data_IF_128509987756
#
_entry.id   IF_128509987756
#
_cell.length_a   1.000
_cell.length_b   1.000
_cell.length_c   1.000
_cell.angle_alpha   90.00
_cell.angle_beta   90.00
_cell.angle_gamma   90.00
#
_symmetry.space_group_name_H-M   'P 1'
#
loop_
_entity.id
_entity.type
_entity.pdbx_description
1 polymer ?
#
# COMPACT_ATOMS: atom_id res chain seq x y z
N UNK A 1 -24.96 -22.59 -23.14
CA UNK A 1 -23.94 -22.02 -22.01
C UNK A 1 -22.86 -21.46 -22.64
N UNK A 2 -23.05 -19.91 -23.09
CA UNK A 2 -22.75 -19.36 -22.75
C UNK A 2 -21.22 -18.54 -22.09
N UNK A 3 -20.16 -19.34 -21.96
CA UNK A 3 -19.20 -18.55 -21.46
C UNK A 3 -18.89 -17.03 -22.06
N UNK A 4 -19.68 -15.91 -21.14
CA UNK A 4 -18.96 -14.66 -21.08
C UNK A 4 -17.96 -14.60 -20.83
N UNK A 5 -16.82 -14.34 -22.17
CA UNK A 5 -15.64 -14.45 -21.76
C UNK A 5 -15.70 -13.05 -21.03
N UNK A 6 -15.19 -13.06 -19.34
CA UNK A 6 -14.77 -12.44 -18.52
C UNK A 6 -13.57 -11.92 -18.53
N UNK A 7 -12.59 -10.59 -18.99
CA UNK A 7 -11.35 -10.40 -19.03
C UNK A 7 -10.50 -10.82 -17.67
N UNK A 8 -11.07 -11.78 -16.79
CA UNK A 8 -10.44 -11.79 -15.41
C UNK A 8 -10.37 -13.53 -15.33
N UNK A 9 -9.90 -13.86 -16.22
CA UNK A 9 -9.95 -15.50 -15.81
C UNK A 9 -8.48 -16.16 -15.02
N UNK A 10 -7.64 -14.79 -14.82
CA UNK A 10 -6.63 -15.20 -14.00
C UNK A 10 -6.80 -15.06 -12.46
N UNK A 11 -7.98 -14.30 -12.19
CA UNK A 11 -8.78 -14.16 -11.05
C UNK A 11 -9.42 -15.33 -9.88
N UNK A 12 -9.17 -15.15 -8.76
CA UNK A 12 -9.79 -16.43 -7.92
C UNK A 12 -11.33 -16.18 -7.54
N UNK A 13 -12.27 -16.81 -7.59
CA UNK A 13 -13.63 -16.14 -7.44
C UNK A 13 -14.07 -15.28 -6.52
N UNK A 14 -12.71 -15.54 -5.08
CA UNK A 14 -13.00 -14.30 -4.46
C UNK A 14 -12.80 -13.02 -4.78
N UNK A 15 -11.90 -13.00 -5.28
CA UNK A 15 -11.21 -11.89 -5.88
C UNK A 15 -12.54 -11.39 -7.05
N UNK A 16 -13.12 -12.21 -7.49
CA UNK A 16 -14.24 -12.00 -8.38
C UNK A 16 -15.24 -11.47 -7.46
N UNK A 17 -15.45 -11.37 -6.30
CA UNK A 17 -16.61 -11.44 -5.40
C UNK A 17 -16.23 -10.27 -4.98
N UNK A 18 -15.25 -9.91 -4.57
CA UNK A 18 -14.15 -8.71 -3.95
C UNK A 18 -14.75 -7.37 -4.74
N UNK A 19 -14.61 -7.77 -5.91
CA UNK A 19 -15.07 -6.99 -7.20
C UNK A 19 -16.03 -6.59 -7.52
N UNK A 20 -17.09 -7.44 -7.09
CA UNK A 20 -18.61 -7.00 -7.06
C UNK A 20 -18.97 -6.40 -6.33
N UNK A 21 -18.30 -6.56 -5.15
CA UNK A 21 -19.15 -5.92 -4.00
C UNK A 21 -18.26 -4.49 -3.68
N UNK A 22 -17.29 -4.06 -4.20
CA UNK A 22 -16.62 -2.99 -4.18
C UNK A 22 -16.26 -2.11 -2.68
N UNK A 23 -16.11 -2.73 -1.88
CA UNK A 23 -15.26 -2.13 -0.76
C UNK A 23 -15.11 -1.09 -0.92
N UNK A 24 -14.48 -0.22 -1.49
CA UNK A 24 -14.07 0.83 -1.61
C UNK A 24 -14.93 1.49 -2.84
N UNK A 25 -15.34 3.11 -2.51
CA UNK A 25 -16.11 3.99 -3.68
C UNK A 25 -15.18 4.47 -4.27
N UNK A 26 -14.90 4.10 -6.16
CA UNK A 26 -14.11 4.41 -6.64
C UNK A 26 -15.00 6.10 -7.51
N UNK A 27 -13.50 7.11 -8.01
CA UNK A 27 -14.49 7.80 -8.40
C UNK A 27 -14.04 7.71 -9.77
N UNK A 28 -12.53 6.69 -10.13
CA UNK A 28 -12.98 6.40 -11.68
C UNK A 28 -13.13 4.98 -11.71
N UNK A 29 -13.62 4.51 -13.03
CA UNK A 29 -13.83 3.06 -13.38
C UNK A 29 -12.61 2.52 -13.67
N UNK A 30 -12.58 0.61 -13.20
CA UNK A 30 -11.75 -0.02 -13.03
C UNK A 30 -11.64 -0.25 -14.27
N UNK A 31 -11.62 0.51 -15.71
CA UNK A 31 -10.76 0.49 -16.86
C UNK A 31 -9.68 1.54 -16.66
N UNK A 32 -10.43 2.37 -16.27
CA UNK A 32 -9.56 3.76 -16.32
C UNK A 32 -8.06 3.52 -15.33
N UNK A 33 -8.17 3.14 -14.43
CA UNK A 33 -7.22 2.63 -13.58
C UNK A 33 -6.50 1.10 -13.65
N UNK A 34 -6.65 0.50 -14.37
CA UNK A 34 -6.10 -0.61 -14.59
C UNK A 34 -5.23 -0.19 -15.99
N UNK A 35 -5.87 0.23 -16.62
CA UNK A 35 -5.23 0.62 -17.87
C UNK A 35 -4.10 1.60 -17.66
N UNK A 36 -3.19 1.69 -18.54
CA UNK A 36 -1.80 2.29 -18.88
C UNK A 36 -2.24 3.66 -19.33
N UNK A 37 -2.28 4.55 -18.59
CA UNK A 37 -2.67 5.89 -19.54
C UNK A 37 -1.39 5.80 -20.68
N UNK A 38 -2.01 5.90 -21.86
CA UNK A 38 -1.23 5.76 -23.12
C UNK A 38 -1.18 7.49 -23.42
N UNK A 39 0.74 7.62 -22.34
CA UNK A 39 1.41 8.64 -22.86
C UNK A 39 2.39 8.12 -24.14
N UNK A 40 2.51 9.10 -25.27
CA UNK A 40 2.93 8.84 -26.07
C UNK A 40 4.88 8.58 -25.55
N UNK A 41 5.29 7.62 -24.95
CA UNK A 41 6.19 7.76 -24.38
C UNK A 41 7.33 6.41 -25.15
N UNK A 42 8.44 7.13 -25.46
CA UNK A 42 9.31 5.84 -26.54
C UNK A 42 8.88 4.55 -25.77
N UNK A 43 9.56 4.92 -24.36
CA UNK A 43 9.45 3.64 -23.26
C UNK A 43 8.15 3.35 -22.54
N UNK A 44 7.71 2.13 -22.80
CA UNK A 44 6.30 1.37 -21.47
C UNK A 44 6.79 1.98 -20.15
N UNK A 45 5.90 2.47 -20.03
CA UNK A 45 5.41 2.99 -18.52
C UNK A 45 5.79 1.61 -18.04
N UNK A 46 6.48 1.43 -16.13
CA UNK A 46 5.82 0.13 -15.54
C UNK A 46 4.59 -0.34 -15.34
N UNK A 47 3.92 -1.08 -15.33
CA UNK A 47 2.86 -1.34 -14.36
C UNK A 47 2.86 -0.76 -13.09
N UNK A 48 1.46 -0.46 -13.45
CA UNK A 48 0.73 0.49 -11.95
C UNK A 48 0.53 -0.64 -11.08
N UNK A 49 1.42 -0.40 -9.72
CA UNK A 49 0.98 -1.21 -8.37
C UNK A 49 -0.32 -0.14 -7.57
N UNK A 50 -0.84 -1.53 -6.70
CA UNK A 50 -2.23 -0.87 -6.21
C UNK A 50 -1.66 0.75 -5.12
N UNK A 51 -1.02 1.18 -4.69
CA UNK A 51 -0.24 2.18 -4.06
C UNK A 51 -1.09 3.46 -5.36
N UNK A 52 -0.15 3.58 -6.44
CA UNK A 52 -0.14 4.15 -7.57
C UNK A 52 -2.19 4.19 -8.26
N UNK A 53 -2.26 2.99 -8.14
CA UNK A 53 -3.65 2.95 -8.83
C UNK A 53 -4.79 3.78 -7.59
N UNK A 54 -4.83 3.39 -6.28
CA UNK A 54 -5.57 4.14 -5.12
C UNK A 54 -5.34 5.82 -5.54
N UNK A 55 -4.45 6.11 -5.51
CA UNK A 55 -3.50 7.65 -5.86
C UNK A 55 -3.92 8.15 -6.83
N UNK A 56 -4.22 7.89 -8.13
CA UNK A 56 -4.78 8.24 -8.99
C UNK A 56 -6.09 8.23 -8.62
N UNK A 57 -7.05 7.59 -8.11
CA UNK A 57 -8.42 7.43 -8.04
C UNK A 57 -8.62 8.43 -7.16
N UNK A 58 -7.75 8.75 -5.82
CA UNK A 58 -7.77 9.97 -5.05
C UNK A 58 -7.48 10.99 -5.31
N UNK A 59 -6.48 11.43 -6.19
CA UNK A 59 -5.92 12.38 -7.08
C UNK A 59 -7.57 13.02 -8.15
N UNK A 60 -8.31 12.17 -8.57
CA UNK A 60 -9.24 12.42 -9.20
C UNK A 60 -10.63 12.62 -8.10
N UNK A 61 -10.91 12.18 -7.18
CA UNK A 61 -11.83 12.60 -5.74
C UNK A 61 -11.45 13.53 -5.27
N UNK A 62 -10.74 14.16 -5.11
CA UNK A 62 -9.96 15.57 -4.58
C UNK A 62 -9.99 17.18 -5.55
N UNK A 63 -9.82 16.62 -7.09
CA UNK A 63 -10.33 16.79 -8.58
C UNK A 63 -11.87 17.78 -8.20
N UNK A 64 -12.45 16.53 -8.02
CA UNK A 64 -14.64 16.77 -8.29
C UNK A 64 -14.90 17.07 -7.39
N UNK A 65 -14.76 16.85 -6.19
CA UNK A 65 -14.88 17.15 -4.64
C UNK A 65 -14.24 18.58 -4.00
N UNK A 66 -13.38 19.02 -4.12
CA UNK A 66 -12.22 20.07 -3.25
C UNK A 66 -12.36 20.97 -3.73
N UNK A 67 -12.47 20.53 -5.62
CA UNK A 67 -11.77 21.67 -6.75
C UNK A 67 -10.18 22.33 -6.35
N UNK A 68 -9.70 21.93 -5.52
CA UNK A 68 -7.97 21.83 -5.43
C UNK A 68 -7.29 21.63 -6.22
N UNK A 69 -6.42 22.58 -6.94
CA UNK A 69 -5.28 22.00 -7.51
C UNK A 69 -3.93 22.21 -6.43
N UNK A 70 -3.84 21.22 -6.07
CA UNK A 70 -3.05 20.78 -5.33
C UNK A 70 -1.46 20.23 -5.91
N UNK A 71 -0.25 20.87 -5.05
CA UNK A 71 0.49 20.72 -5.00
C UNK A 71 1.06 19.23 -5.11
N UNK A 72 1.80 18.36 -6.21
CA UNK A 72 1.69 16.82 -6.02
C UNK A 72 2.42 16.49 -4.92
N UNK A 73 3.33 17.28 -4.00
CA UNK A 73 4.23 16.89 -2.75
C UNK A 73 3.43 16.88 -1.64
N UNK A 74 2.02 17.82 -1.49
CA UNK A 74 0.94 17.58 -0.30
C UNK A 74 -0.30 16.87 -0.89
N UNK A 75 -0.29 16.14 -1.98
CA UNK A 75 -1.28 15.58 -2.45
C UNK A 75 -0.63 13.90 -2.12
N UNK A 76 0.52 13.59 -2.07
CA UNK A 76 1.39 12.47 -1.75
C UNK A 76 1.30 12.21 -0.21
N UNK A 77 1.54 12.87 0.47
CA UNK A 77 1.51 13.49 1.95
C UNK A 77 0.20 12.67 2.22
N UNK A 78 -1.10 13.60 2.37
CA UNK A 78 -2.23 13.23 2.36
C UNK A 78 -2.82 11.82 2.09
N UNK A 79 -2.42 11.43 0.70
CA UNK A 79 -3.00 10.35 0.15
C UNK A 79 -2.23 8.98 1.03
N UNK A 80 -0.72 9.60 1.32
CA UNK A 80 -0.46 8.37 2.40
C UNK A 80 -0.90 7.98 3.59
N UNK A 81 -1.58 8.83 4.45
CA UNK A 81 -2.18 8.97 5.76
C UNK A 81 -3.48 8.27 5.28
N UNK A 82 -4.20 8.77 4.06
CA UNK A 82 -5.58 7.85 3.97
C UNK A 82 -5.28 6.68 3.35
N UNK A 83 -3.94 6.22 2.52
CA UNK A 83 -3.95 4.66 2.42
C UNK A 83 -3.70 3.63 3.61
N UNK A 84 -3.04 4.66 4.29
CA UNK A 84 -2.60 3.96 5.88
C UNK A 84 -3.88 3.71 6.67
N UNK A 85 -5.09 4.54 6.76
CA UNK A 85 -6.03 4.47 7.35
C UNK A 85 -7.17 3.31 6.43
N UNK A 86 -6.89 2.83 5.29
CA UNK A 86 -7.92 2.08 4.34
C UNK A 86 -7.86 1.15 5.15
N UNK A 87 -9.57 -0.17 5.11
CA UNK A 87 -9.11 -1.12 5.90
C UNK A 87 -8.23 -2.08 5.23
N UNK A 88 -8.11 -3.51 5.50
CA UNK A 88 -7.34 -4.50 5.18
C UNK A 88 -8.11 -4.89 3.76
N UNK A 89 -9.84 -5.02 3.62
CA UNK A 89 -10.81 -5.50 2.37
C UNK A 89 -10.57 -4.52 1.57
N UNK A 90 -10.17 -2.91 1.84
CA UNK A 90 -10.35 -2.40 0.67
C UNK A 90 -8.59 -1.99 0.23
N UNK A 91 -7.56 -2.38 1.11
CA UNK A 91 -6.32 -2.64 0.33
C UNK A 91 -6.22 -3.79 -0.42
N UNK A 92 -7.18 -4.92 -0.09
CA UNK A 92 -6.80 -5.80 -0.72
C UNK A 92 -7.39 -6.05 -2.41
N UNK A 93 -8.58 -5.01 -2.34
CA UNK A 93 -9.61 -4.29 -3.24
C UNK A 93 -8.41 -4.30 -4.68
N UNK A 94 -7.38 -3.11 -4.16
CA UNK A 94 -6.72 -2.15 -4.71
C UNK A 94 -5.53 -3.16 -5.06
N UNK A 95 -5.25 -4.23 -4.27
CA UNK A 95 -4.27 -5.28 -5.03
C UNK A 95 -5.00 -6.35 -6.23
N UNK A 96 -5.99 -5.99 -5.87
CA UNK A 96 -6.93 -7.03 -7.19
C UNK A 96 -6.76 -5.74 -8.41
N UNK A 97 -7.13 -4.59 -8.36
CA UNK A 97 -6.93 -3.85 -9.41
C UNK A 97 -5.38 -4.05 -9.97
N UNK A 98 -3.98 -3.74 -8.88
CA UNK A 98 -2.61 -4.21 -9.43
C UNK A 98 -2.74 -5.49 -10.45
N UNK A 99 -3.52 -6.67 -10.28
CA UNK A 99 -3.23 -8.01 -10.85
C UNK A 99 -3.69 -7.49 -12.20
N UNK A 100 -4.99 -6.69 -12.46
CA UNK A 100 -4.91 -6.84 -13.35
C UNK A 100 -4.68 -5.89 -14.11
N UNK A 101 -4.22 -4.52 -13.50
CA UNK A 101 -3.03 -3.83 -13.90
C UNK A 101 -1.94 -4.48 -14.73
N UNK A 102 -0.88 -5.15 -14.11
CA UNK A 102 -0.55 -6.00 -14.62
C UNK A 102 -0.43 -7.00 -15.74
N UNK A 103 -1.65 -7.54 -15.58
CA UNK A 103 -2.27 -8.50 -17.01
C UNK A 103 -2.22 -7.52 -18.43
N UNK A 104 -2.71 -6.50 -18.15
CA UNK A 104 -3.29 -5.43 -19.27
C UNK A 104 -2.36 -4.72 -19.87
N UNK A 105 -1.15 -4.57 -18.72
CA UNK A 105 0.10 -4.29 -19.18
C UNK A 105 1.15 -5.43 -19.98
N UNK A 106 1.06 -6.62 -19.51
CA UNK A 106 1.57 -7.53 -20.14
C UNK A 106 0.77 -7.90 -21.74
N UNK A 107 -0.51 -7.52 -21.82
CA UNK A 107 -1.13 -7.56 -23.21
C UNK A 107 -0.52 -6.47 -23.89
N UNK A 108 -0.53 -5.43 -23.60
CA UNK A 108 -0.43 -4.29 -24.32
C UNK A 108 1.12 -4.32 -24.59
N UNK A 109 1.78 -4.39 -23.93
CA UNK A 109 3.84 -4.89 -23.52
C UNK A 109 4.14 -6.42 -23.99
N UNK A 110 4.02 -6.91 -24.27
CA UNK A 110 4.55 -8.73 -24.17
C UNK A 110 5.84 -8.35 -24.14
N UNK A 111 6.47 -7.99 -24.93
CA UNK A 111 8.29 -7.52 -24.82
C UNK A 111 8.67 -6.89 -23.27
N UNK A 112 7.80 -6.39 -22.62
CA UNK A 112 8.34 -5.45 -21.92
C UNK A 112 9.56 -5.67 -20.84
N UNK A 113 10.54 -5.25 -20.96
CA UNK A 113 11.49 -5.22 -19.78
C UNK A 113 11.60 -4.57 -18.88
N UNK A 114 12.06 -4.81 -17.75
CA UNK A 114 12.23 -3.58 -16.66
C UNK A 114 13.39 -2.93 -16.90
N UNK A 115 13.81 -1.95 -17.11
CA UNK A 115 15.54 -1.24 -17.48
C UNK A 115 15.76 -0.04 -16.03
N UNK A 116 16.11 -0.33 -15.07
CA UNK A 116 16.01 0.89 -14.39
C UNK A 116 17.40 1.68 -15.10
N UNK A 117 17.21 3.41 -15.22
CA UNK A 117 18.11 4.10 -15.63
C UNK A 117 18.91 4.58 -14.33
N UNK A 118 20.11 4.37 -14.44
CA UNK A 118 21.38 4.62 -13.58
C UNK A 118 21.50 6.26 -13.71
N UNK A 119 20.83 7.13 -12.86
CA UNK A 119 21.55 8.17 -12.93
C UNK A 119 23.37 8.17 -12.53
N UNK A 120 23.65 8.94 -13.49
CA UNK A 120 25.32 9.02 -13.19
C UNK A 120 25.65 9.53 -12.15
N UNK A 121 26.31 9.40 -11.20
CA UNK A 121 26.71 9.71 -9.99
C UNK A 121 27.33 11.16 -10.10
N UNK A 122 26.53 12.57 -10.54
CA UNK A 122 27.06 13.86 -9.92
C UNK A 122 26.69 14.01 -8.31
N UNK A 123 28.27 13.92 -8.20
CA UNK A 123 27.85 14.28 -6.72
C UNK A 123 27.89 13.39 -5.35
N UNK A 124 28.54 12.70 -4.64
CA UNK A 124 28.35 11.51 -3.68
C UNK A 124 27.75 12.60 -2.62
N UNK A 125 27.03 12.99 -2.71
CA UNK A 125 25.96 13.33 -1.12
C UNK A 125 25.86 12.22 -0.27
N UNK A 126 26.84 12.45 0.48
CA UNK A 126 27.03 11.47 1.94
C UNK A 126 25.64 11.01 2.39
N UNK A 127 25.50 10.17 2.24
CA UNK A 127 23.53 9.24 3.10
C UNK A 127 23.68 10.08 4.63
N UNK A 128 23.09 11.19 4.71
CA UNK A 128 22.53 11.04 6.01
C UNK A 128 21.78 10.86 6.81
N UNK A 129 21.58 9.29 6.88
CA UNK A 129 20.27 8.99 7.89
C UNK A 129 19.51 9.83 9.14
N UNK A 130 18.51 10.16 8.38
CA UNK A 130 17.77 10.80 9.38
C UNK A 130 16.90 10.32 10.19
N UNK A 131 17.59 10.06 11.94
CA UNK A 131 17.18 9.25 12.75
C UNK A 131 15.52 9.99 13.05
N UNK A 132 14.91 9.27 12.74
CA UNK A 132 13.18 10.07 13.37
C UNK A 132 13.07 9.40 14.74
N UNK A 133 13.01 10.44 15.78
CA UNK A 133 12.67 9.79 17.36
C UNK A 133 11.24 9.99 17.12
N UNK A 134 10.51 9.09 17.33
CA UNK A 134 9.48 8.57 17.54
C UNK A 134 8.88 8.75 19.03
N UNK A 135 8.51 10.63 19.48
CA UNK A 135 8.39 10.45 21.05
C UNK A 135 6.96 10.44 21.09
N UNK A 136 6.44 9.07 21.70
CA UNK A 136 5.63 8.59 22.22
C UNK A 136 5.52 9.35 23.62
N UNK A 137 4.69 10.12 24.01
CA UNK A 137 4.30 10.76 25.16
C UNK A 137 3.65 9.82 25.54
N UNK A 138 4.51 8.81 26.56
CA UNK A 138 3.57 8.15 27.82
C UNK A 138 4.03 9.33 28.52
N UNK A 139 2.65 9.46 29.33
CA UNK A 139 2.02 10.29 30.29
C UNK A 139 2.73 9.18 31.32
N UNK A 140 3.44 9.92 32.24
CA UNK A 140 4.23 9.63 33.87
C UNK A 140 3.13 8.55 34.23
N UNK A 141 3.64 7.09 34.55
CA UNK A 141 2.60 6.16 35.40
C UNK A 141 4.08 5.79 36.14
N UNK A 142 3.96 6.02 37.48
CA UNK A 142 5.13 5.61 38.22
C UNK A 142 4.54 4.24 38.77
N UNK A 143 5.45 3.29 38.72
CA UNK A 143 5.73 2.24 38.68
C UNK A 143 6.56 2.01 39.83
N UNK A 144 6.27 1.51 41.41
CA UNK A 144 6.44 1.79 42.39
C UNK A 144 7.27 0.37 42.32
N UNK A 145 8.44 0.40 42.72
CA UNK A 145 9.36 -0.87 43.39
C UNK A 145 9.02 -1.81 44.14
N UNK A 146 8.67 -2.80 44.13
CA UNK A 146 8.66 -3.88 45.50
C UNK A 146 9.53 -4.88 45.05
N UNK A 147 10.95 -4.88 45.60
CA UNK A 147 11.74 -5.72 45.25
C UNK A 147 11.95 -6.42 47.17
N UNK A 148 11.58 -7.56 46.80
CA UNK A 148 11.45 -8.46 47.80
C UNK A 148 11.27 -10.11 47.63
N UNK A 149 12.25 -11.09 46.77
CA UNK A 149 12.42 -12.13 47.17
C UNK A 149 13.69 -12.63 47.81
N UNK A 150 13.49 -13.09 49.33
CA UNK A 150 14.45 -13.80 49.99
C UNK A 150 14.67 -15.37 49.62
N UNK A 151 15.45 -15.86 49.66
CA UNK A 151 15.04 -17.14 49.56
C UNK A 151 15.13 -17.79 50.77
N UNK A 152 13.82 -19.32 50.72
CA UNK A 152 13.58 -19.94 51.25
C UNK A 152 14.67 -21.50 51.75
N UNK A 153 15.03 -21.51 52.90
CA UNK A 153 15.86 -22.40 53.15
C UNK A 153 14.99 -24.32 53.61
N UNK A 154 15.70 -25.13 52.86
CA UNK A 154 15.10 -26.51 53.09
C UNK A 154 14.68 -26.89 54.21
N UNK A 155 13.52 -27.78 54.24
CA UNK A 155 12.82 -28.39 55.26
C UNK A 155 13.38 -29.85 55.83
N UNK A 156 13.88 -29.68 57.19
CA UNK A 156 13.99 -31.30 57.38
C UNK A 156 12.62 -31.72 58.42
N UNK A 157 12.55 -32.45 58.37
CA UNK A 157 11.10 -33.32 58.76
C UNK A 157 12.33 -34.66 59.81
N UNK A 158 11.94 -34.19 61.16
CA UNK A 158 12.52 -35.60 61.94
C UNK A 158 11.01 -36.04 62.66
N UNK A 159 11.60 -37.57 62.35
CA UNK A 159 10.16 -38.58 62.67
C UNK A 159 10.25 -38.11 64.43
N UNK A 160 9.31 -39.38 65.37
CA UNK A 160 8.75 -40.44 65.14
C UNK A 160 7.65 -41.18 64.88
#
# INVERSE_FOLDING_TARGET
>A
MTKLGTNYEYLTDNEIQILQQSPYQLTLSINELTESAVKKRHNPPRPQNSWIIFRRDYEAYLRCNQHVKSKVKETAKTCSLKWRKLSSQAKHFFKILEKIACENHKRTYPNYKYRPKHAKSSNHKEFIFREQKKYVSISSVKFSTIASNSPQEPIQIDGP
#
